data_IF_734461374274
#
_entry.id   IF_734461374274
#
_cell.length_a   1.000
_cell.length_b   1.000
_cell.length_c   1.000
_cell.angle_alpha   90.00
_cell.angle_beta   90.00
_cell.angle_gamma   90.00
#
_symmetry.space_group_name_H-M   'P 1'
#
loop_
_entity.id
_entity.type
_entity.pdbx_description
1 polymer ?
#
# COMPACT_ATOMS: atom_id res chain seq x y z
N UNK A 1 -9.95 -9.82 22.06
CA UNK A 1 -11.44 -9.78 21.15
C UNK A 1 -12.11 -9.35 21.26
N UNK A 2 -12.98 -9.65 22.70
CA UNK A 2 -14.05 -8.99 23.17
C UNK A 2 -13.95 -7.58 23.38
N UNK A 3 -12.95 -6.90 23.27
CA UNK A 3 -13.02 -5.35 23.40
C UNK A 3 -12.40 -4.95 21.34
N UNK A 4 -12.14 -5.87 20.59
CA UNK A 4 -12.26 -5.25 19.71
C UNK A 4 -10.87 -5.07 19.29
N UNK A 5 -9.34 -5.14 20.36
CA UNK A 5 -8.42 -4.63 20.09
C UNK A 5 -7.40 -5.49 19.40
N UNK A 6 -7.57 -6.94 19.34
CA UNK A 6 -7.23 -8.10 18.70
C UNK A 6 -8.69 -7.97 17.53
N UNK A 7 -8.17 -7.58 16.00
CA UNK A 7 -9.47 -7.80 14.78
C UNK A 7 -9.08 -8.98 14.38
N UNK A 8 -7.88 -9.76 14.23
CA UNK A 8 -7.76 -10.64 13.30
C UNK A 8 -6.31 -11.83 14.31
N UNK A 9 -6.77 -12.99 13.75
CA UNK A 9 -5.43 -13.94 14.19
C UNK A 9 -5.17 -14.38 12.17
N UNK A 10 -4.15 -14.73 12.14
CA UNK A 10 -3.31 -14.75 10.49
C UNK A 10 -2.19 -15.27 10.51
N UNK A 11 -1.70 -15.64 9.45
CA UNK A 11 -0.20 -16.25 9.54
C UNK A 11 0.38 -14.98 8.56
N UNK A 12 1.13 -15.10 8.66
CA UNK A 12 2.65 -13.64 7.28
C UNK A 12 3.25 -14.61 6.73
N UNK A 13 2.69 -15.12 5.35
CA UNK A 13 3.97 -16.23 4.94
C UNK A 13 5.23 -15.38 4.01
N UNK A 14 6.14 -16.49 3.78
CA UNK A 14 7.51 -15.32 3.65
C UNK A 14 7.31 -15.44 2.00
N UNK A 15 7.62 -14.17 1.88
CA UNK A 15 6.99 -13.95 0.25
C UNK A 15 8.42 -14.18 -0.25
N UNK A 16 9.46 -14.17 -0.21
CA UNK A 16 10.66 -14.02 -0.44
C UNK A 16 10.77 -15.70 -1.10
N UNK A 17 10.03 -16.52 0.29
CA UNK A 17 10.45 -17.57 -0.18
C UNK A 17 9.45 -18.74 -1.46
N UNK A 18 9.02 -17.42 -1.41
CA UNK A 18 7.05 -17.90 -2.47
C UNK A 18 7.84 -16.75 -3.85
N UNK A 19 9.08 -17.25 -4.00
CA UNK A 19 9.81 -15.91 -5.36
C UNK A 19 8.46 -14.67 -6.11
N UNK A 20 7.84 -14.07 -4.83
CA UNK A 20 7.41 -12.86 -4.82
C UNK A 20 8.52 -11.57 -4.41
N UNK A 21 8.73 -10.71 -5.41
CA UNK A 21 9.37 -9.24 -4.90
C UNK A 21 8.23 -8.23 -4.35
N UNK A 22 8.61 -7.62 -3.14
CA UNK A 22 8.06 -6.58 -2.60
C UNK A 22 7.96 -5.43 -3.59
N UNK A 23 7.30 -4.48 -3.60
CA UNK A 23 7.27 -3.18 -4.39
C UNK A 23 6.66 -1.88 -3.24
N UNK A 24 6.93 -1.16 -3.40
CA UNK A 24 5.98 0.16 -2.84
C UNK A 24 6.25 1.31 -4.33
N UNK A 25 4.84 1.60 -4.84
CA UNK A 25 4.47 2.15 -6.00
C UNK A 25 3.69 3.14 -5.43
N UNK A 26 4.36 4.74 -5.61
CA UNK A 26 3.74 5.80 -5.04
C UNK A 26 2.84 6.51 -6.33
N UNK A 27 2.15 7.36 -6.27
CA UNK A 27 1.29 7.95 -7.46
C UNK A 27 1.07 9.47 -6.78
N UNK A 28 1.14 10.65 -7.68
CA UNK A 28 0.91 11.60 -7.73
C UNK A 28 -0.26 11.48 -9.09
N UNK A 29 -1.32 12.10 -7.79
CA UNK A 29 -2.86 12.25 -8.97
C UNK A 29 -2.77 13.62 -9.00
N UNK A 30 -3.49 14.64 -10.10
CA UNK A 30 -3.79 15.81 -9.94
C UNK A 30 -4.79 16.22 -9.35
N UNK A 31 -4.25 17.52 -8.37
CA UNK A 31 -5.09 17.74 -7.77
C UNK A 31 -6.74 18.13 -7.53
N UNK A 32 -6.76 18.20 -8.91
CA UNK A 32 -8.45 18.82 -9.51
C UNK A 32 -9.24 17.40 -9.71
N UNK A 33 -8.75 16.26 -9.58
CA UNK A 33 -9.16 14.45 -9.98
C UNK A 33 -9.27 13.78 -8.70
N UNK A 34 -10.21 14.87 -7.91
CA UNK A 34 -10.16 14.09 -6.60
C UNK A 34 -11.26 12.50 -6.70
N UNK A 35 -12.17 12.35 -7.43
CA UNK A 35 -13.27 11.38 -7.85
C UNK A 35 -12.12 10.13 -8.66
N UNK A 36 -11.72 10.56 -9.79
CA UNK A 36 -10.65 10.05 -10.06
C UNK A 36 -9.66 9.35 -9.55
N UNK A 37 -9.00 9.56 -8.24
CA UNK A 37 -8.14 9.64 -7.77
C UNK A 37 -8.61 8.33 -6.69
N UNK A 38 -10.14 8.66 -6.25
CA UNK A 38 -10.67 7.24 -5.83
C UNK A 38 -11.10 5.91 -6.30
N UNK A 39 -11.13 6.25 -7.99
CA UNK A 39 -11.34 4.95 -8.94
C UNK A 39 -9.97 4.20 -9.15
N UNK A 40 -8.98 5.14 -8.77
CA UNK A 40 -7.35 4.48 -9.12
C UNK A 40 -7.08 3.72 -7.73
N UNK A 41 -7.92 3.88 -6.66
CA UNK A 41 -7.40 3.30 -5.29
C UNK A 41 -8.35 2.30 -5.53
N UNK A 42 -9.47 2.51 -5.66
CA UNK A 42 -10.17 1.21 -5.40
C UNK A 42 -10.24 0.14 -6.59
N UNK A 43 -9.74 0.04 -7.92
CA UNK A 43 -9.17 -0.59 -8.68
C UNK A 43 -7.72 -1.18 -8.26
N UNK A 44 -7.13 -0.82 -7.72
CA UNK A 44 -5.49 -0.98 -7.24
C UNK A 44 -6.28 -2.11 -5.99
N UNK A 45 -6.89 -1.52 -4.87
CA UNK A 45 -7.49 -2.27 -3.86
C UNK A 45 -7.97 -3.86 -4.01
N UNK A 46 -8.61 -4.10 -5.09
CA UNK A 46 -9.26 -4.52 -5.93
C UNK A 46 -8.31 -5.97 -6.25
N UNK A 47 -6.99 -5.81 -6.11
CA UNK A 47 -6.08 -6.57 -6.85
C UNK A 47 -5.58 -7.55 -5.92
N UNK A 48 -5.56 -8.55 -5.91
CA UNK A 48 -4.99 -9.78 -4.60
C UNK A 48 -3.48 -9.23 -4.71
N UNK A 49 -2.86 -8.90 -5.36
CA UNK A 49 -1.54 -8.42 -5.20
C UNK A 49 -1.00 -7.50 -4.14
N UNK A 50 -2.44 -6.65 -3.87
CA UNK A 50 -2.02 -5.68 -3.31
C UNK A 50 -2.61 -5.36 -1.55
N UNK A 51 -0.99 -5.38 -1.01
CA UNK A 51 -0.50 -5.78 0.66
C UNK A 51 -1.82 -4.31 1.13
N UNK A 52 -0.86 -3.59 1.26
CA UNK A 52 -1.28 -2.29 2.02
C UNK A 52 -1.59 -0.88 0.91
N UNK A 53 -2.48 0.13 1.51
CA UNK A 53 -2.45 1.44 0.61
C UNK A 53 -2.13 2.06 1.94
N UNK A 54 -1.79 3.89 1.58
CA UNK A 54 -1.79 4.51 2.36
C UNK A 54 -1.87 5.75 1.52
N UNK A 55 -3.34 6.47 2.08
CA UNK A 55 -3.46 8.11 1.17
C UNK A 55 -2.26 8.85 1.81
N UNK A 56 -1.26 9.61 1.56
CA UNK A 56 0.06 10.92 1.89
C UNK A 56 0.09 11.61 1.54
N UNK A 57 0.28 12.64 2.33
CA UNK A 57 0.37 14.26 2.18
C UNK A 57 1.76 13.91 1.94
N UNK A 58 1.83 15.53 0.82
CA UNK A 58 3.40 16.00 0.42
C UNK A 58 3.04 15.47 -1.46
N UNK A 59 4.16 15.03 -1.68
CA UNK A 59 4.70 14.94 -3.14
C UNK A 59 3.64 14.01 -3.85
N UNK A 60 3.34 12.97 -2.92
CA UNK A 60 2.87 11.68 -3.68
C UNK A 60 1.33 12.11 -3.23
N UNK A 61 0.57 11.27 -3.86
CA UNK A 61 -1.04 11.27 -3.39
C UNK A 61 -1.49 9.76 -2.65
N UNK A 62 -0.82 8.67 -3.38
CA UNK A 62 -0.88 7.25 -2.45
C UNK A 62 0.20 6.45 -3.08
N UNK A 63 0.14 5.88 -1.89
CA UNK A 63 1.55 4.57 -2.15
C UNK A 63 0.79 3.23 -1.66
N UNK A 64 1.24 2.22 -2.57
CA UNK A 64 0.70 0.72 -2.76
C UNK A 64 1.92 0.05 -2.07
N UNK A 65 1.58 -1.10 -1.46
CA UNK A 65 2.27 -1.97 -0.94
C UNK A 65 1.66 -3.34 -1.88
N UNK A 66 2.92 -3.80 -2.66
CA UNK A 66 2.23 -5.34 -3.65
C UNK A 66 3.37 -5.95 -4.06
N UNK A 67 2.98 -7.49 -3.96
CA UNK A 67 3.70 -8.38 -4.66
C UNK A 67 3.50 -8.60 -6.14
N UNK A 68 4.85 -8.81 -6.67
CA UNK A 68 5.00 -8.73 -7.93
C UNK A 68 5.82 -10.50 -7.93
N UNK A 69 5.87 -11.18 -8.83
CA UNK A 69 6.61 -12.50 -9.07
C UNK A 69 8.23 -11.76 -10.34
N UNK A 70 8.31 -10.69 -10.49
CA UNK A 70 9.45 -9.76 -11.04
C UNK A 70 9.33 -8.53 -11.73
N UNK A 71 10.18 -8.24 -12.58
CA UNK A 71 9.68 -6.75 -12.77
C UNK A 71 9.45 -6.51 -13.77
N UNK A 72 8.97 -7.61 -14.73
CA UNK A 72 8.12 -7.28 -16.07
C UNK A 72 6.27 -8.02 -15.57
N UNK A 73 6.37 -8.11 -14.61
CA UNK A 73 5.08 -8.05 -14.01
C UNK A 73 4.12 -6.80 -13.28
N UNK A 74 5.63 -6.39 -12.78
CA UNK A 74 5.66 -5.27 -12.03
C UNK A 74 4.99 -4.05 -13.46
N UNK A 75 6.23 -4.14 -14.63
CA UNK A 75 5.94 -3.46 -15.60
C UNK A 75 4.83 -3.38 -16.24
N UNK A 76 3.92 -4.49 -16.30
CA UNK A 76 2.83 -5.02 -17.24
C UNK A 76 1.36 -4.03 -16.07
N UNK A 77 1.95 -4.21 -14.94
CA UNK A 77 0.99 -3.60 -14.13
C UNK A 77 0.48 -2.11 -14.61
N UNK A 78 2.13 -1.36 -14.15
CA UNK A 78 2.17 0.12 -14.42
C UNK A 78 1.99 0.17 -15.34
N UNK A 79 2.07 -0.36 -16.90
CA UNK A 79 1.78 0.32 -18.22
C UNK A 79 -0.13 -0.16 -18.24
N UNK A 80 -0.86 -0.94 -17.87
CA UNK A 80 -2.44 -1.11 -17.39
C UNK A 80 -2.69 0.21 -16.35
N UNK A 81 -1.75 0.76 -15.67
CA UNK A 81 -2.50 1.71 -14.32
C UNK A 81 -2.36 3.20 -15.73
N UNK A 82 -1.29 2.72 -16.27
CA UNK A 82 -1.13 4.02 -17.08
C UNK A 82 -2.36 4.34 -18.13
N UNK A 83 -2.58 3.24 -18.83
CA UNK A 83 -3.62 2.83 -20.36
C UNK A 83 -5.35 3.02 -18.96
N UNK A 84 -5.33 2.63 -17.84
CA UNK A 84 -6.62 3.15 -17.50
C UNK A 84 -6.71 4.68 -17.01
N UNK A 85 -5.58 5.24 -16.46
CA UNK A 85 -5.58 6.27 -15.58
C UNK A 85 -4.15 7.52 -15.71
N UNK A 86 -3.89 7.30 -17.12
CA UNK A 86 -2.47 7.87 -17.34
C UNK A 86 -2.88 9.27 -17.49
N UNK A 87 -4.20 9.91 -17.80
CA UNK A 87 -4.57 11.20 -17.58
C UNK A 87 -4.50 11.90 -16.21
N UNK A 88 -4.80 10.71 -15.39
CA UNK A 88 -4.57 11.42 -13.99
C UNK A 88 -3.85 11.65 -13.13
N UNK A 89 -2.66 10.29 -13.90
CA UNK A 89 -1.27 10.11 -13.30
C UNK A 89 -0.01 11.37 -13.52
N UNK A 90 0.02 12.18 -12.95
CA UNK A 90 0.82 13.44 -13.25
C UNK A 90 2.00 12.48 -12.92
N UNK A 91 2.78 11.69 -11.94
CA UNK A 91 3.93 10.69 -12.17
C UNK A 91 3.77 9.72 -11.40
N UNK A 92 4.93 8.97 -11.43
CA UNK A 92 4.96 7.39 -10.80
C UNK A 92 6.22 7.31 -10.16
N UNK A 93 6.30 6.82 -9.26
CA UNK A 93 8.12 6.04 -8.93
C UNK A 93 7.63 4.71 -8.11
N UNK A 94 8.37 3.29 -8.40
CA UNK A 94 8.80 2.35 -7.98
C UNK A 94 9.60 1.84 -7.33
N UNK A 95 9.75 1.45 -6.10
CA UNK A 95 10.83 1.18 -5.07
C UNK A 95 10.62 -0.70 -4.99
N UNK A 96 11.97 -1.35 -5.22
CA UNK A 96 11.81 -2.63 -4.44
C UNK A 96 12.68 -2.98 -2.94
N UNK A 97 11.46 -3.55 -2.88
CA UNK A 97 12.19 -4.01 -1.12
C UNK A 97 13.20 -5.48 -1.23
N UNK A 98 14.48 -5.21 -1.21
CA UNK A 98 15.11 -6.01 -0.88
C UNK A 98 14.83 -7.19 -0.13
N UNK A 99 14.60 -6.48 1.32
CA UNK A 99 14.47 -7.52 2.92
C UNK A 99 12.82 -6.62 3.57
N UNK A 100 12.54 -7.71 3.72
CA UNK A 100 11.51 -7.49 5.05
C UNK A 100 11.59 -7.66 6.92
N UNK A 101 11.68 -6.92 7.50
CA UNK A 101 12.48 -6.73 8.92
C UNK A 101 10.77 -5.76 9.29
N UNK A 102 10.33 -7.04 10.24
CA UNK A 102 8.85 -7.13 11.00
C UNK A 102 9.19 -6.96 12.79
N UNK A 103 8.67 -5.55 13.05
CA UNK A 103 8.52 -5.86 14.71
C UNK A 103 7.34 -6.36 14.85
N UNK A 104 7.32 -7.06 16.02
CA UNK A 104 6.13 -7.87 16.58
C UNK A 104 5.40 -7.11 17.81
N UNK A 105 5.84 -5.90 18.13
CA UNK A 105 5.43 -5.03 19.45
C UNK A 105 5.11 -4.05 18.86
N UNK A 106 3.72 -3.33 19.52
CA UNK A 106 3.66 -1.91 19.32
C UNK A 106 4.19 -0.93 20.04
N UNK A 107 5.26 0.15 19.88
CA UNK A 107 5.70 0.93 20.70
C UNK A 107 5.22 1.73 22.06
N UNK A 108 5.16 1.65 23.19
CA UNK A 108 4.61 1.92 24.46
C UNK A 108 4.26 3.67 24.11
N UNK A 109 4.74 4.50 23.32
CA UNK A 109 4.98 5.79 23.12
C UNK A 109 3.09 5.86 22.39
N UNK A 110 3.42 5.01 21.64
CA UNK A 110 2.16 4.72 20.53
C UNK A 110 0.81 4.54 20.90
N UNK A 111 1.21 3.60 22.45
CA UNK A 111 -0.20 3.63 23.13
C UNK A 111 -1.02 4.22 24.04
N UNK A 112 -0.10 5.24 24.66
CA UNK A 112 -0.55 6.40 25.77
C UNK A 112 -1.33 7.22 25.00
N UNK A 113 -1.49 7.28 24.03
CA UNK A 113 -2.60 8.32 23.13
C UNK A 113 -3.73 7.28 23.28
N UNK A 114 -3.92 5.97 23.20
CA UNK A 114 -4.92 5.05 23.23
C UNK A 114 -5.52 5.61 24.15
N UNK A 115 -4.71 5.42 25.79
CA UNK A 115 -5.73 5.70 26.78
C UNK A 115 -5.94 7.46 27.30
N UNK A 116 -5.93 7.80 26.43
CA UNK A 116 -6.23 9.72 26.62
C UNK A 116 -7.79 9.94 26.52
N UNK A 117 -8.10 8.88 25.17
CA UNK A 117 -9.67 9.00 24.94
C UNK A 117 -10.14 8.52 25.53
N UNK A 118 -10.58 7.48 26.29
CA UNK A 118 -11.07 6.95 27.71
C UNK A 118 -11.52 7.66 28.38
N UNK A 119 -11.52 9.08 28.39
CA UNK A 119 -11.92 9.53 29.90
C UNK A 119 -13.02 10.33 29.35
#
# INVERSE_FOLDING_TARGET
IKEGIITLFGYRPNYQKLKFQYYTIRLKVAAVEEERGEKIKHFVLDLPQTLYYFRMIGQWTFSFHMFFKDVWELNDFLSLLREKFGDSIESYDSTIHLDQYYYTYISRSSSASLREKRK
#
